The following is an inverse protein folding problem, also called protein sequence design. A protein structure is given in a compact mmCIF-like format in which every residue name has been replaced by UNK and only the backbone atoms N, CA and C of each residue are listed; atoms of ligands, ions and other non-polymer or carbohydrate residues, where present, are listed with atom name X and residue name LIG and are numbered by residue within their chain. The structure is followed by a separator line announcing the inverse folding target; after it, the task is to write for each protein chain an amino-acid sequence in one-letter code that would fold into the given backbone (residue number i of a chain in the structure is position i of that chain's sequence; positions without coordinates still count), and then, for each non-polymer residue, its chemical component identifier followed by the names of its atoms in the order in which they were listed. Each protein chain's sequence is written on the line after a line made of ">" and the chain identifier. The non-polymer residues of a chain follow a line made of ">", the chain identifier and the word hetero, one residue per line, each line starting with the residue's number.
data_IF_353489478273
#
_entry.id   IF_353489478273
#
_cell.length_a   1.000
_cell.length_b   1.000
_cell.length_c   1.000
_cell.angle_alpha   90.00
_cell.angle_beta   90.00
_cell.angle_gamma   90.00
#
_symmetry.space_group_name_H-M   'P 1'
#
loop_
_entity.id
_entity.type
_entity.pdbx_description
1 polymer ?
#
# COMPACT_ATOMS: atom_id res chain seq x y z
N UNK A 1 17.40 9.94 7.38
CA UNK A 1 17.49 8.90 7.09
C UNK A 1 16.46 8.48 8.09
N UNK A 2 15.90 8.77 9.44
CA UNK A 2 15.13 8.24 10.17
C UNK A 2 13.58 8.81 9.82
N UNK A 3 13.54 10.46 9.48
CA UNK A 3 12.78 10.90 9.41
C UNK A 3 12.11 10.16 8.13
N UNK A 4 12.73 10.30 6.65
CA UNK A 4 12.17 9.89 5.82
C UNK A 4 11.35 8.29 6.15
N UNK A 5 12.25 7.73 6.82
CA UNK A 5 11.29 6.40 6.87
C UNK A 5 10.01 6.35 7.97
N UNK A 6 9.72 7.20 8.45
CA UNK A 6 8.82 7.08 9.63
C UNK A 6 7.75 8.36 8.87
N UNK A 7 8.14 9.12 7.51
CA UNK A 7 7.27 9.80 7.04
C UNK A 7 6.59 8.92 6.38
N UNK A 8 7.30 7.91 5.46
CA UNK A 8 7.10 6.19 4.14
C UNK A 8 5.93 5.79 5.56
N UNK A 9 6.32 5.29 6.99
CA UNK A 9 5.18 4.88 7.43
C UNK A 9 3.75 5.47 7.84
N UNK A 10 3.87 6.59 8.35
CA UNK A 10 2.73 7.04 8.46
C UNK A 10 1.88 7.18 6.79
N UNK A 11 2.57 8.01 5.96
CA UNK A 11 2.06 7.57 4.57
C UNK A 11 1.62 6.26 4.23
N UNK A 12 1.85 5.53 4.30
CA UNK A 12 2.00 3.68 4.34
C UNK A 12 0.38 3.79 5.41
N UNK A 13 0.31 3.59 6.18
CA UNK A 13 -0.93 3.84 7.83
C UNK A 13 -1.88 4.60 6.75
N UNK A 14 -1.78 5.68 6.59
CA UNK A 14 -2.75 6.44 6.44
C UNK A 14 -3.53 5.98 4.98
N UNK A 15 -2.81 5.43 3.82
CA UNK A 15 -2.78 4.64 2.39
C UNK A 15 -3.92 3.45 2.64
N UNK A 16 -3.29 2.58 3.50
CA UNK A 16 -4.11 1.33 4.14
C UNK A 16 -5.29 1.53 4.74
N UNK A 17 -5.59 2.65 5.71
CA UNK A 17 -6.91 3.18 6.37
C UNK A 17 -7.78 3.22 5.16
N UNK A 18 -7.32 4.43 4.40
CA UNK A 18 -8.07 5.15 3.55
C UNK A 18 -8.26 4.18 2.56
N UNK A 19 -7.60 2.92 1.95
CA UNK A 19 -8.03 1.74 1.55
C UNK A 19 -9.37 1.12 2.12
N UNK A 20 -9.08 0.50 3.52
CA UNK A 20 -10.19 0.19 3.79
C UNK A 20 -11.22 0.52 3.95
N UNK A 21 -11.31 1.82 4.21
CA UNK A 21 -12.81 2.45 4.88
C UNK A 21 -13.38 2.65 3.11
N UNK A 22 -12.50 3.16 1.84
CA UNK A 22 -12.87 3.13 0.85
C UNK A 22 -13.59 1.49 0.03
N UNK A 23 -13.07 0.64 0.96
CA UNK A 23 -13.61 -0.88 0.68
C UNK A 23 -15.13 -0.77 0.92
N UNK A 24 -15.03 -0.61 2.35
CA UNK A 24 -16.49 -1.09 3.25
C UNK A 24 -17.24 0.42 2.58
N UNK A 25 -16.96 1.84 2.46
CA UNK A 25 -17.88 2.25 1.53
C UNK A 25 -18.83 2.09 -0.08
N UNK A 26 -17.54 1.49 -0.54
CA UNK A 26 -17.97 1.14 -2.02
C UNK A 26 -18.84 0.09 -1.82
N UNK A 27 -18.75 -0.95 -0.74
CA UNK A 27 -19.55 -2.17 -0.57
C UNK A 27 -21.00 -1.58 -0.07
N UNK A 28 -20.70 -0.01 0.76
CA UNK A 28 -22.29 0.09 0.97
C UNK A 28 -23.12 1.12 -0.20
N UNK A 29 -22.45 1.82 -0.27
CA UNK A 29 -22.65 2.80 -1.30
C UNK A 29 -21.72 3.51 -2.21
N UNK A 30 -21.47 2.93 -3.50
CA UNK A 30 -20.41 2.71 -4.43
C UNK A 30 -20.22 4.31 -4.86
N UNK A 31 -22.02 4.31 -5.36
CA UNK A 31 -22.00 6.37 -5.79
C UNK A 31 -21.71 7.39 -4.78
N UNK A 32 -22.01 6.98 -3.54
CA UNK A 32 -21.17 7.81 -2.63
C UNK A 32 -20.05 8.93 -2.73
N UNK A 33 -20.58 10.01 -2.66
CA UNK A 33 -19.47 11.23 -2.78
C UNK A 33 -18.40 11.00 -1.84
N UNK A 34 -18.49 10.59 -0.68
CA UNK A 34 -17.60 10.07 0.35
C UNK A 34 -16.61 8.82 -0.17
N UNK A 35 -17.38 7.88 -1.04
CA UNK A 35 -16.38 6.76 -1.29
C UNK A 35 -15.42 7.30 -2.39
N UNK A 36 -16.22 8.16 -3.57
CA UNK A 36 -15.38 8.98 -4.16
C UNK A 36 -13.72 9.60 -3.48
N UNK A 37 -14.16 10.41 -2.47
CA UNK A 37 -13.36 11.06 -1.74
C UNK A 37 -12.04 10.31 -1.05
N UNK A 38 -12.36 8.97 -0.33
CA UNK A 38 -11.76 8.17 0.25
C UNK A 38 -10.60 7.29 -0.85
N UNK A 39 -11.65 7.08 -1.94
CA UNK A 39 -10.62 6.52 -3.24
C UNK A 39 -9.64 6.95 -3.35
N UNK A 40 -10.10 8.80 -3.80
CA UNK A 40 -8.63 9.47 -3.95
C UNK A 40 -7.57 9.63 -2.93
N UNK A 41 -8.04 9.94 -2.07
CA UNK A 41 -7.11 9.76 -0.54
C UNK A 41 -6.34 8.31 -0.42
N UNK A 42 -6.77 7.42 -0.48
CA UNK A 42 -6.26 6.33 -0.72
C UNK A 42 -4.52 6.22 -1.98
N UNK A 43 -5.27 6.50 -2.65
CA UNK A 43 -4.59 7.09 -4.39
C UNK A 43 -3.54 7.32 -3.87
N UNK A 44 -3.93 8.89 -3.27
CA UNK A 44 -2.83 9.96 -3.05
C UNK A 44 -2.05 9.46 -2.08
N UNK A 45 -2.56 8.80 -0.91
CA UNK A 45 -1.65 8.48 0.39
C UNK A 45 -0.24 6.95 -0.04
N UNK A 46 -1.23 6.24 -0.99
CA UNK A 46 -0.21 5.47 -1.94
C UNK A 46 1.06 5.64 -3.05
N UNK A 47 0.67 6.04 -3.71
CA UNK A 47 1.77 6.97 -4.50
C UNK A 47 2.25 8.16 -3.72
N UNK A 48 2.11 8.76 -2.76
CA UNK A 48 3.04 9.80 -1.75
C UNK A 48 4.20 8.44 -1.01
N UNK A 49 3.66 7.53 -0.40
CA UNK A 49 4.31 5.93 0.22
C UNK A 49 5.11 5.39 -0.29
N UNK A 50 4.74 5.33 -2.08
CA UNK A 50 5.47 4.87 -2.84
C UNK A 50 7.11 5.73 -3.11
N UNK A 51 6.65 6.94 -3.65
CA UNK A 51 7.60 7.61 -3.74
C UNK A 51 8.96 7.96 -2.87
N UNK A 52 8.14 8.51 -2.04
CA UNK A 52 9.11 8.51 -0.30
C UNK A 52 9.44 6.54 -0.50
N UNK A 53 9.48 5.94 -0.29
CA UNK A 53 9.78 3.96 -0.65
C UNK A 53 10.67 3.98 -1.47
N UNK A 54 10.55 4.98 -2.62
CA UNK A 54 11.57 4.61 -4.05
C UNK A 54 12.50 5.57 -3.57
N UNK A 55 12.84 6.79 -3.17
CA UNK A 55 14.37 7.72 -2.47
C UNK A 55 14.52 7.20 -1.23
N UNK A 56 13.81 6.39 -0.56
CA UNK A 56 14.53 5.62 0.51
C UNK A 56 15.50 4.33 -0.12
N UNK A 57 14.74 3.57 -1.30
CA UNK A 57 15.45 2.42 -1.47
C UNK A 57 16.84 1.83 -1.73
N UNK A 58 17.21 3.20 -2.23
CA UNK A 58 19.09 2.88 -2.65
C UNK A 58 19.78 2.89 -1.24
N UNK A 59 19.38 3.48 -0.39
CA UNK A 59 20.41 3.25 0.82
C UNK A 59 19.98 2.12 1.77
N UNK A 60 18.24 1.85 1.81
CA UNK A 60 17.79 1.00 2.11
C UNK A 60 18.69 -1.17 1.67
N UNK A 61 18.81 -0.88 -0.03
CA UNK A 61 19.19 -1.87 -0.74
C UNK A 61 20.53 -2.32 -0.09
N UNK A 62 21.50 -1.43 -0.27
CA UNK A 62 22.92 -1.42 0.45
C UNK A 62 23.01 -1.33 1.62
N UNK A 63 22.50 -1.15 2.39
CA UNK A 63 22.85 -1.07 3.89
C UNK A 63 22.39 -1.75 4.79
N UNK A 64 20.88 -2.13 4.08
CA UNK A 64 20.45 -3.29 4.88
C UNK A 64 19.80 -4.28 4.33
N UNK A 65 19.23 -4.50 3.00
CA UNK A 65 18.79 -5.74 1.92
C UNK A 65 20.19 -6.62 2.22
N UNK A 66 21.17 -5.84 1.33
CA UNK A 66 22.37 -6.78 0.96
C UNK A 66 23.30 -7.31 1.91
N UNK A 67 23.21 -6.09 2.83
CA UNK A 67 24.92 -6.69 3.78
C UNK A 67 24.39 -7.07 4.81
N UNK A 68 22.85 -7.35 5.36
CA UNK A 68 22.43 -8.25 6.18
C UNK A 68 21.01 -8.60 6.15
N UNK A 69 19.62 -8.24 5.24
CA UNK A 69 18.69 -9.17 5.54
C UNK A 69 19.13 -10.46 4.36
N UNK A 70 20.12 -10.11 3.54
CA UNK A 70 20.07 -11.40 2.23
C UNK A 70 20.69 -12.24 2.88
N UNK A 71 21.87 -12.19 3.64
CA UNK A 71 22.58 -13.02 4.32
C UNK A 71 21.67 -13.81 5.60
N UNK A 72 21.66 -13.33 6.50
CA UNK A 72 21.05 -13.68 8.03
C UNK A 72 19.47 -14.13 7.86
N UNK A 73 19.00 -13.28 6.89
CA UNK A 73 17.02 -13.55 6.83
C UNK A 73 16.29 -13.57 5.60
N UNK A 74 16.78 -14.69 4.57
CA UNK A 74 15.90 -15.03 3.56
C UNK A 74 14.78 -14.87 3.09
N UNK A 75 14.18 -15.48 3.91
CA UNK A 75 12.45 -15.16 4.80
C UNK A 75 11.73 -13.96 4.42
N UNK A 76 12.83 -13.02 5.19
CA UNK A 76 11.88 -11.36 5.32
C UNK A 76 12.38 -10.92 4.77
N UNK A 77 13.74 -11.14 3.35
CA UNK A 77 13.83 -10.81 2.08
C UNK A 77 12.68 -11.17 1.32
N UNK A 78 12.26 -12.35 1.00
CA UNK A 78 10.97 -12.67 0.23
C UNK A 78 9.80 -11.99 0.83
N UNK A 79 9.60 -12.00 1.93
CA UNK A 79 8.28 -11.01 2.29
C UNK A 79 8.48 -9.66 1.91
N UNK A 80 9.98 -9.44 2.20
CA UNK A 80 9.83 -7.63 1.27
C UNK A 80 9.68 -7.43 -0.01
N UNK A 81 10.08 -8.67 -1.18
CA UNK A 81 9.62 -8.47 -2.28
C UNK A 81 8.81 -8.90 -2.86
N UNK A 82 7.71 -9.86 -1.80
CA UNK A 82 5.99 -9.93 -2.43
C UNK A 82 5.34 -8.23 -1.79
N UNK A 83 5.77 -7.79 -0.92
CA UNK A 83 5.10 -6.39 -0.34
C UNK A 83 5.17 -5.35 -1.52
N UNK A 84 6.41 -5.47 -2.02
CA UNK A 84 6.46 -4.94 -2.89
C UNK A 84 6.01 -4.79 -4.35
N UNK A 85 5.57 -6.17 -4.31
CA UNK A 85 4.82 -6.66 -5.28
C UNK A 85 3.39 -6.61 -5.56
N UNK A 86 2.47 -6.54 -4.43
CA UNK A 86 1.35 -6.21 -3.74
C UNK A 86 1.04 -4.37 -4.04
N UNK A 87 2.31 -3.47 -3.87
CA UNK A 87 1.92 -2.33 -3.86
C UNK A 87 1.74 -1.80 -4.88
N UNK A 88 3.01 -2.10 -6.19
CA UNK A 88 2.66 -2.54 -7.13
C UNK A 88 1.47 -2.93 -7.97
N UNK A 89 1.20 -3.76 -7.67
CA UNK A 89 -0.22 -4.33 -8.24
C UNK A 89 -1.65 -3.28 -7.51
N UNK A 90 -1.30 -2.71 -6.19
CA UNK A 90 -2.58 -1.90 -5.76
C UNK A 90 -2.66 -1.08 -6.51
N UNK A 91 -1.39 0.06 -6.79
CA UNK A 91 -1.50 0.95 -7.21
C UNK A 91 -2.70 1.86 -8.53
N UNK A 92 -1.86 0.45 -9.68
CA UNK A 92 -2.89 0.75 -10.33
C UNK A 92 -4.62 0.44 -10.36
N UNK A 93 -4.92 -0.49 -9.44
CA UNK A 93 -6.16 -0.86 -9.13
C UNK A 93 -6.78 0.12 -8.78
N UNK A 94 -5.96 1.12 -7.32
CA UNK A 94 -6.94 2.34 -7.25
C UNK A 94 -6.64 3.10 -8.27
N UNK A 95 -5.91 3.50 -9.23
CA UNK A 95 -6.22 4.38 -10.01
C UNK A 95 -7.33 4.34 -10.82
N UNK A 96 -7.56 2.66 -11.17
CA UNK A 96 -8.89 2.72 -12.08
C UNK A 96 -9.77 2.38 -11.36
N UNK A 97 -9.87 2.41 -9.79
CA UNK A 97 -11.24 1.99 -8.91
C UNK A 97 -11.20 3.94 -8.25
N UNK A 98 -10.61 4.72 -8.73
CA UNK A 98 -10.76 6.30 -8.14
C UNK A 98 -11.35 6.97 -9.78
N UNK A 99 -10.89 6.45 -11.17
CA UNK A 99 -11.35 7.00 -12.29
C UNK A 99 -12.65 6.30 -12.69
N UNK A 100 -12.86 4.93 -11.96
CA UNK A 100 -14.18 4.29 -12.47
C UNK A 100 -15.41 5.13 -11.51
N UNK A 101 -15.28 5.42 -10.11
CA UNK A 101 -16.03 5.95 -9.50
C UNK A 101 -16.27 8.05 -9.45
N UNK A 102 -15.03 8.14 -10.11
CA UNK A 102 -15.60 9.53 -10.99
C UNK A 102 -16.34 9.67 -12.04
N UNK A 103 -16.18 8.82 -13.02
CA UNK A 103 -16.81 8.61 -14.39
C UNK A 103 -18.23 8.45 -14.39
N UNK A 104 -18.93 7.99 -12.82
CA UNK A 104 -19.89 8.01 -12.38
C UNK A 104 -20.40 6.70 -13.35
N UNK A 105 -19.49 5.63 -14.00
CA UNK A 105 -19.61 4.69 -14.56
C UNK A 105 -20.78 3.83 -13.99
N UNK A 106 -21.80 3.10 -14.18
CA UNK A 106 -22.68 2.37 -13.77
C UNK A 106 -22.35 0.50 -13.46
N UNK A 107 -21.49 0.25 -12.74
CA UNK A 107 -20.40 -0.68 -12.39
C UNK A 107 -20.13 -1.18 -11.11
N UNK A 108 -21.44 -1.22 -9.77
CA UNK A 108 -21.14 -1.04 -8.70
C UNK A 108 -20.27 -2.29 -8.64
N UNK A 109 -21.02 -3.63 -9.29
CA UNK A 109 -19.14 -4.61 -8.83
C UNK A 109 -18.46 -4.94 -9.10
N UNK A 110 -17.88 -4.02 -10.26
CA UNK A 110 -16.20 -3.99 -10.71
C UNK A 110 -15.87 -2.51 -9.67
N UNK A 111 -16.42 -1.71 -9.49
CA UNK A 111 -15.99 -1.02 -8.04
C UNK A 111 -15.78 -1.60 -6.94
N UNK A 112 -16.73 -2.32 -6.11
CA UNK A 112 -16.67 -3.21 -4.96
C UNK A 112 -15.44 -4.24 -5.48
N UNK A 113 -15.38 -5.26 -6.09
CA UNK A 113 -14.15 -5.59 -6.73
C UNK A 113 -12.56 -5.09 -6.43
N UNK A 114 -12.90 -4.13 -7.32
CA UNK A 114 -11.28 -3.39 -7.06
C UNK A 114 -11.19 -2.62 -5.85
N UNK A 115 -12.16 -2.29 -5.14
CA UNK A 115 -12.08 -1.79 -3.66
C UNK A 115 -11.46 -2.67 -2.83
N UNK A 116 -12.11 -3.92 -2.84
CA UNK A 116 -11.57 -5.10 -1.94
C UNK A 116 -10.02 -5.50 -2.35
N UNK A 117 -10.01 -5.77 -3.25
CA UNK A 117 -8.73 -6.45 -3.84
C UNK A 117 -7.96 -5.06 -3.51
N UNK A 118 -7.49 -4.38 -3.51
CA UNK A 118 -7.02 -3.34 -3.35
C UNK A 118 -6.88 -2.81 -1.71
N UNK A 119 -7.76 -3.04 -1.21
CA UNK A 119 -7.97 -3.26 0.42
C UNK A 119 -7.03 -4.38 0.92
N UNK A 120 -7.08 -5.84 -0.21
CA UNK A 120 -7.04 -6.89 0.77
C UNK A 120 -5.14 -6.97 0.51
N UNK A 121 -4.60 -6.19 -0.81
CA UNK A 121 -3.58 -6.23 -1.06
C UNK A 121 -2.83 -5.14 -0.26
N UNK A 122 -3.48 -3.97 0.14
CA UNK A 122 -2.52 -2.92 0.99
C UNK A 122 -2.35 -3.37 2.41
N UNK A 123 -3.39 -4.14 3.03
CA UNK A 123 -3.61 -4.85 4.15
C UNK A 123 -2.24 -5.79 4.31
N UNK A 124 -2.18 -7.06 3.15
CA UNK A 124 -0.95 -8.00 3.26
C UNK A 124 0.34 -7.67 3.26
N UNK A 125 0.14 -5.97 2.56
CA UNK A 125 1.78 -6.00 1.98
C UNK A 125 2.07 -4.93 3.59
N UNK A 126 0.91 -4.73 4.43
CA UNK A 126 1.27 -4.11 5.34
C UNK A 126 1.64 -5.19 6.55
N UNK A 127 0.95 -6.39 6.64
CA UNK A 127 1.57 -7.16 7.37
C UNK A 127 2.71 -7.89 7.15
N UNK A 128 3.11 -7.89 5.79
CA UNK A 128 4.05 -8.91 5.49
C UNK A 128 5.64 -7.41 5.84
N UNK A 129 5.09 -6.20 5.64
CA UNK A 129 6.17 -4.73 5.96
C UNK A 129 6.30 -5.23 7.33
N UNK A 130 5.08 -5.32 8.34
CA UNK A 130 5.59 -5.45 10.46
C UNK A 130 6.20 -6.82 10.20
N UNK A 131 6.45 -7.97 9.29
CA UNK A 131 6.85 -9.33 10.42
C UNK A 131 8.16 -8.74 9.77
N UNK A 132 8.67 -7.95 8.52
CA UNK A 132 10.46 -7.79 8.27
C UNK A 132 10.97 -6.73 9.27
N UNK A 133 9.78 -6.06 9.90
CA UNK A 133 10.42 -5.15 11.18
C UNK A 133 10.90 -5.63 11.76
N UNK A 134 10.14 -7.11 12.78
CA UNK A 134 10.11 -7.69 13.86
C UNK A 134 11.43 -8.17 13.82
N UNK A 135 12.30 -8.92 12.24
CA UNK A 135 13.23 -9.42 12.17
C UNK A 135 14.57 -8.20 12.59
N UNK A 136 14.48 -7.23 12.18
CA UNK A 136 15.70 -6.03 12.02
C UNK A 136 15.81 -5.66 13.57
N UNK A 137 14.39 -5.68 14.55
CA UNK A 137 14.19 -5.28 15.57
C UNK A 137 15.47 -5.94 16.35
N UNK A 138 15.72 -7.15 16.58
CA UNK A 138 16.20 -8.19 17.36
C UNK A 138 17.78 -8.63 16.59
N UNK A 139 19.11 -7.27 17.12
CA UNK A 139 20.20 -7.41 16.70
C UNK A 139 21.12 -8.64 17.65
#
# INVERSE_FOLDING_TARGET
>A
MRWSVVLHLVLAVVAVGAGVHSAVFAWRSPDAARTRRLAGWALAASLAAYVVGALIYPAYKVEIRVAWLEQAHPEATRAFDLKEQFVALALPMQLALWWLLRARAARPALARGLALATAALLVTAALLAAGVETVHGHP
#
